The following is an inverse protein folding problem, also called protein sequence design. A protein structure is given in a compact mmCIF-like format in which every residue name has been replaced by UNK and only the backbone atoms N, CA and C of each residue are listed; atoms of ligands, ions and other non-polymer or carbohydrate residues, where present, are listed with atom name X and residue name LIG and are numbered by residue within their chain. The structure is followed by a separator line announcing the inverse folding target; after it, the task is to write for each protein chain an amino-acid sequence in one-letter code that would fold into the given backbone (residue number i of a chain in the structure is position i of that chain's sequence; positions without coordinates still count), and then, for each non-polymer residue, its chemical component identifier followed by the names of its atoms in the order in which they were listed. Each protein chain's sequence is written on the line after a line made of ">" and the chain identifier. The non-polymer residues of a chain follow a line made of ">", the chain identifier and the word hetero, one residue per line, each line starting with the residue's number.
data_IF_941450053193
#
_entry.id   IF_941450053193
#
_cell.length_a   1.000
_cell.length_b   1.000
_cell.length_c   1.000
_cell.angle_alpha   90.00
_cell.angle_beta   90.00
_cell.angle_gamma   90.00
#
_symmetry.space_group_name_H-M   'P 1'
#
loop_
_entity.id
_entity.type
_entity.pdbx_description
1 polymer ?
#
# COMPACT_ATOMS: atom_id res chain seq x y z
N UNK A 1 -16.04 26.86 -11.56
CA UNK A 1 -16.20 27.78 -10.40
C UNK A 1 -15.04 28.38 -10.29
N UNK A 2 -14.89 29.86 -10.92
CA UNK A 2 -13.16 30.85 -11.71
C UNK A 2 -13.14 30.54 -9.95
N UNK A 3 -11.13 29.98 -9.97
CA UNK A 3 -10.66 30.03 -8.89
C UNK A 3 -10.59 31.08 -7.59
N UNK A 4 -10.82 32.32 -8.07
CA UNK A 4 -11.22 33.33 -6.96
C UNK A 4 -12.57 33.17 -5.98
N UNK A 5 -13.21 32.54 -6.60
CA UNK A 5 -14.82 31.69 -5.34
C UNK A 5 -14.59 31.04 -4.63
N UNK A 6 -13.42 30.12 -4.92
CA UNK A 6 -13.01 29.22 -4.09
C UNK A 6 -11.66 29.70 -3.55
N UNK A 7 -10.79 30.66 -3.31
CA UNK A 7 -10.57 31.07 -2.28
C UNK A 7 -10.83 32.05 -1.43
N UNK A 8 -11.91 32.95 -1.49
CA UNK A 8 -12.99 33.21 -0.82
C UNK A 8 -13.84 33.19 0.16
N UNK A 9 -14.14 32.05 -0.66
CA UNK A 9 -15.29 30.75 0.56
C UNK A 9 -14.46 29.94 1.54
N UNK A 10 -13.35 29.30 0.91
CA UNK A 10 -12.27 29.07 1.74
C UNK A 10 -12.07 29.90 2.91
N UNK A 11 -11.57 31.07 2.33
CA UNK A 11 -11.17 32.18 3.55
C UNK A 11 -12.41 32.74 4.45
N UNK A 12 -13.03 32.76 4.23
CA UNK A 12 -14.73 33.06 4.76
C UNK A 12 -15.15 31.93 5.67
N UNK A 13 -14.90 31.05 5.60
CA UNK A 13 -15.35 29.75 6.35
C UNK A 13 -14.19 28.98 7.06
N UNK A 14 -12.98 29.19 6.76
CA UNK A 14 -11.98 28.51 7.46
C UNK A 14 -11.67 29.75 8.37
N UNK A 15 -12.13 31.06 8.63
CA UNK A 15 -11.45 31.90 9.18
C UNK A 15 -11.37 32.31 10.69
N UNK A 16 -12.90 32.00 10.80
CA UNK A 16 -13.28 31.34 12.69
C UNK A 16 -13.01 30.19 13.01
N UNK A 17 -12.82 29.23 12.43
CA UNK A 17 -12.41 27.38 12.97
C UNK A 17 -10.81 27.94 12.63
N UNK A 18 -9.69 28.53 12.10
CA UNK A 18 -8.73 28.73 11.76
C UNK A 18 -7.98 29.57 13.27
N UNK A 19 -8.98 30.70 13.62
CA UNK A 19 -8.69 31.17 14.75
C UNK A 19 -8.84 30.21 16.22
N UNK A 20 -10.08 29.41 16.11
CA UNK A 20 -10.17 28.36 16.89
C UNK A 20 -9.63 27.09 17.20
N UNK A 21 -8.93 27.22 16.03
CA UNK A 21 -7.51 25.89 15.78
C UNK A 21 -5.87 26.21 16.80
N UNK A 22 -6.04 27.57 16.35
CA UNK A 22 -4.67 28.56 16.97
C UNK A 22 -5.04 28.68 18.28
N UNK A 23 -6.39 28.42 18.71
CA UNK A 23 -6.39 28.80 20.09
C UNK A 23 -6.83 27.48 21.15
N UNK A 24 -6.38 26.55 20.47
CA UNK A 24 -6.31 25.37 21.50
C UNK A 24 -4.70 25.60 22.31
N UNK A 25 -5.11 25.03 23.70
CA UNK A 25 -4.07 25.00 24.33
C UNK A 25 -3.33 23.97 24.08
N UNK A 26 -1.59 24.52 23.89
CA UNK A 26 -0.59 23.67 23.52
C UNK A 26 -0.47 22.09 23.97
N UNK A 27 -1.05 21.62 25.50
CA UNK A 27 -1.42 20.84 25.65
C UNK A 27 -1.88 19.62 25.29
N UNK A 28 -3.17 20.19 24.00
CA UNK A 28 -3.72 19.29 23.39
C UNK A 28 -2.89 18.68 22.51
N UNK A 29 -1.48 19.08 21.99
CA UNK A 29 -0.43 19.10 20.61
C UNK A 29 -1.30 20.03 18.93
N UNK A 30 -0.18 19.99 18.49
CA UNK A 30 -0.10 20.28 17.34
C UNK A 30 -1.13 19.04 16.02
N UNK A 31 -1.07 17.96 16.58
CA UNK A 31 -1.68 16.78 15.65
C UNK A 31 -2.98 16.70 15.68
N UNK A 32 -3.75 17.51 16.94
CA UNK A 32 -4.77 17.62 17.55
C UNK A 32 -5.35 18.64 16.72
N UNK A 33 -4.71 19.69 16.84
CA UNK A 33 -5.03 20.99 16.12
C UNK A 33 -4.98 20.71 14.27
N UNK A 34 -4.24 19.68 14.11
CA UNK A 34 -4.32 19.58 12.01
C UNK A 34 -5.55 18.98 11.76
N UNK A 35 -5.95 17.69 12.87
CA UNK A 35 -7.23 16.89 12.65
C UNK A 35 -8.08 18.07 12.69
N UNK A 36 -8.16 18.41 13.70
CA UNK A 36 -9.62 19.98 13.22
C UNK A 36 -9.90 20.63 12.41
N UNK A 37 -8.46 20.93 11.59
CA UNK A 37 -8.25 21.76 10.72
C UNK A 37 -8.81 20.55 9.43
N UNK A 38 -8.12 19.30 9.49
CA UNK A 38 -8.47 18.86 8.26
C UNK A 38 -9.86 18.22 8.03
N UNK A 39 -10.44 18.38 9.44
CA UNK A 39 -12.33 17.95 9.71
C UNK A 39 -13.11 19.50 9.15
N UNK A 40 -12.32 20.30 9.35
CA UNK A 40 -13.15 21.04 9.16
C UNK A 40 -13.03 21.66 7.84
N UNK A 41 -11.89 21.51 6.55
CA UNK A 41 -11.76 21.11 5.30
C UNK A 41 -12.67 20.09 4.96
N UNK A 42 -13.09 19.27 5.29
CA UNK A 42 -13.78 17.99 5.17
C UNK A 42 -15.42 18.16 4.91
N UNK A 43 -15.94 19.02 5.98
CA UNK A 43 -17.05 19.16 5.85
C UNK A 43 -17.21 20.50 5.07
N UNK A 44 -16.26 21.30 4.62
CA UNK A 44 -16.66 22.08 4.14
C UNK A 44 -16.95 21.82 2.74
N UNK A 45 -15.92 20.96 1.86
CA UNK A 45 -16.15 19.63 0.63
C UNK A 45 -17.35 19.12 1.01
N UNK A 46 -17.85 18.71 1.64
CA UNK A 46 -18.85 17.83 1.63
C UNK A 46 -20.25 18.77 1.37
N UNK A 47 -20.55 20.32 2.14
CA UNK A 47 -21.08 20.96 2.26
C UNK A 47 -21.75 21.86 0.77
N UNK A 48 -20.65 21.42 -0.07
CA UNK A 48 -20.53 21.90 -1.37
C UNK A 48 -20.58 21.26 -2.55
N UNK A 49 -20.64 19.61 -2.26
CA UNK A 49 -21.34 18.73 -2.81
C UNK A 49 -20.05 18.71 -4.24
N UNK A 50 -18.62 18.70 -3.10
CA UNK A 50 -17.41 18.42 -4.25
C UNK A 50 -17.05 16.92 -4.15
N UNK A 51 -17.14 16.42 -5.55
CA UNK A 51 -16.82 14.68 -5.93
C UNK A 51 -15.51 14.81 -5.80
N UNK A 52 -14.95 12.95 -5.89
CA UNK A 52 -13.64 13.46 -5.38
C UNK A 52 -12.63 13.56 -6.40
N UNK A 53 -12.56 13.89 -7.76
CA UNK A 53 -11.95 14.40 -8.40
C UNK A 53 -11.56 16.12 -7.95
N UNK A 54 -12.99 16.39 -7.18
CA UNK A 54 -12.96 18.35 -6.99
C UNK A 54 -12.11 18.12 -5.84
N UNK A 55 -12.38 17.23 -4.95
CA UNK A 55 -11.54 17.33 -3.36
C UNK A 55 -10.32 16.75 -3.43
N UNK A 56 -9.78 15.88 -4.82
CA UNK A 56 -8.29 15.72 -5.10
C UNK A 56 -7.48 16.91 -5.52
N UNK A 57 -8.57 17.98 -6.47
CA UNK A 57 -7.70 19.16 -6.69
C UNK A 57 -7.96 20.00 -5.54
N UNK A 58 -8.87 19.96 -4.69
CA UNK A 58 -8.56 21.05 -3.20
C UNK A 58 -7.81 20.54 -2.53
N UNK A 59 -7.12 19.58 -2.46
CA UNK A 59 -5.91 19.26 -1.90
C UNK A 59 -5.00 19.22 -2.00
N UNK A 60 -4.57 19.10 -3.38
CA UNK A 60 -3.29 19.56 -4.09
C UNK A 60 -2.86 21.44 -4.19
N UNK A 61 -3.77 21.99 -4.15
CA UNK A 61 -3.67 23.24 -4.14
C UNK A 61 -3.79 23.57 -2.45
N UNK A 62 -4.20 22.86 -1.27
CA UNK A 62 -3.88 23.10 -0.44
C UNK A 62 -2.16 22.76 0.04
N UNK A 63 -2.40 21.57 -0.62
CA UNK A 63 -0.03 20.96 -0.19
C UNK A 63 0.72 21.88 -0.39
N UNK A 64 0.27 22.56 -2.09
CA UNK A 64 1.23 23.37 -2.69
C UNK A 64 1.35 24.87 -1.86
N UNK A 65 0.33 25.09 -1.00
CA UNK A 65 0.71 26.12 -0.39
C UNK A 65 1.40 26.03 1.38
N UNK A 66 1.45 24.59 1.52
CA UNK A 66 2.12 23.83 2.88
C UNK A 66 3.61 23.77 2.36
N UNK A 67 3.98 23.28 1.24
CA UNK A 67 5.11 22.46 0.75
C UNK A 67 5.09 22.61 -0.79
N UNK A 68 5.57 23.92 -1.30
CA UNK A 68 5.68 24.26 -2.46
C UNK A 68 6.54 23.75 -3.44
N UNK A 69 7.86 23.22 -2.76
CA UNK A 69 8.43 22.33 -3.50
C UNK A 69 8.43 20.93 -4.14
N UNK A 70 6.94 20.27 -3.30
CA UNK A 70 6.35 18.84 -3.07
C UNK A 70 5.16 18.90 -3.85
N UNK A 71 5.39 18.07 -5.21
CA UNK A 71 4.41 18.04 -6.11
C UNK A 71 3.47 16.74 -5.97
N UNK A 72 2.29 16.45 -5.42
CA UNK A 72 1.60 15.43 -5.19
C UNK A 72 1.07 15.23 -6.45
N UNK A 73 1.72 14.72 -7.56
CA UNK A 73 1.70 14.08 -8.69
C UNK A 73 0.83 15.00 -9.47
N UNK A 74 1.29 15.48 -10.46
CA UNK A 74 0.75 16.51 -12.19
C UNK A 74 -0.18 15.51 -12.85
N UNK A 75 0.40 14.33 -12.36
CA UNK A 75 0.06 13.35 -13.45
C UNK A 75 -1.00 12.17 -13.52
N UNK A 76 -1.73 11.83 -11.69
CA UNK A 76 -2.47 10.80 -11.52
C UNK A 76 -3.89 10.98 -11.39
N UNK A 77 -4.24 11.98 -12.71
CA UNK A 77 -5.60 12.49 -13.07
C UNK A 77 -6.29 11.20 -13.39
N UNK A 78 -5.58 10.46 -14.21
CA UNK A 78 -6.29 9.02 -14.88
C UNK A 78 -6.87 8.40 -13.99
N UNK A 79 -6.04 8.02 -13.01
CA UNK A 79 -6.73 7.18 -11.94
C UNK A 79 -7.73 7.52 -11.12
N UNK A 80 -8.49 8.26 -11.23
CA UNK A 80 -9.72 9.10 -10.48
C UNK A 80 -10.35 8.59 -11.99
N UNK A 81 -10.37 8.38 -12.95
CA UNK A 81 -11.04 8.16 -13.84
C UNK A 81 -11.76 6.30 -14.17
N UNK A 82 -11.08 5.68 -13.17
CA UNK A 82 -10.55 4.11 -13.15
C UNK A 82 -11.53 3.80 -11.97
N UNK A 83 -13.16 3.78 -12.45
CA UNK A 83 -13.91 3.11 -11.60
C UNK A 83 -14.17 1.73 -10.99
N UNK A 84 -13.49 1.27 -11.56
CA UNK A 84 -13.21 -0.49 -11.36
C UNK A 84 -12.02 0.03 -9.46
N UNK A 85 -10.67 0.65 -10.59
CA UNK A 85 -10.15 0.95 -9.01
C UNK A 85 -10.77 1.63 -7.86
N UNK A 86 -11.45 2.88 -8.20
CA UNK A 86 -12.33 2.99 -7.49
C UNK A 86 -13.06 2.54 -6.43
N UNK A 87 -13.83 1.74 -7.50
CA UNK A 87 -14.77 0.45 -6.20
C UNK A 87 -14.01 -0.21 -5.49
N UNK A 88 -12.84 -0.86 -5.92
CA UNK A 88 -12.24 -1.51 -5.26
C UNK A 88 -11.48 -0.53 -4.15
N UNK A 89 -10.86 0.28 -4.46
CA UNK A 89 -10.44 1.38 -3.15
C UNK A 89 -11.42 1.08 -2.12
N UNK A 90 -12.88 1.68 -2.31
CA UNK A 90 -13.58 1.87 -1.60
C UNK A 90 -13.82 1.02 -0.87
N UNK A 91 -14.12 -0.45 -1.53
CA UNK A 91 -14.28 -1.56 -0.35
C UNK A 91 -13.50 -1.67 0.55
N UNK A 92 -12.25 -1.64 0.52
CA UNK A 92 -10.84 -1.64 1.29
C UNK A 92 -10.64 -0.57 1.64
N UNK A 93 -11.62 0.18 2.08
CA UNK A 93 -11.09 1.55 2.65
C UNK A 93 -10.95 1.90 4.14
N UNK A 94 -11.34 0.79 5.15
CA UNK A 94 -10.66 0.59 6.31
C UNK A 94 -9.50 0.61 6.75
N UNK A 95 -8.88 -0.79 5.32
CA UNK A 95 -7.50 -1.37 5.38
C UNK A 95 -6.58 -0.20 4.25
N UNK A 96 -6.93 0.65 3.56
CA UNK A 96 -5.79 0.60 2.91
C UNK A 96 -5.31 2.38 3.47
N UNK A 97 -4.26 2.41 4.36
CA UNK A 97 -4.00 3.52 5.02
C UNK A 97 -3.62 3.94 3.91
N UNK A 98 -3.60 5.49 3.70
CA UNK A 98 -2.62 6.26 2.92
C UNK A 98 -1.95 5.68 1.87
N UNK A 99 -2.28 4.52 0.98
CA UNK A 99 -1.86 3.82 -0.12
C UNK A 99 -2.85 3.98 -1.23
N UNK A 100 -3.70 4.79 -1.76
CA UNK A 100 -4.08 4.97 -3.04
C UNK A 100 -3.09 4.82 -4.21
N UNK A 101 -2.19 5.56 -4.23
CA UNK A 101 -1.07 5.30 -5.64
C UNK A 101 -0.76 4.03 -5.26
N UNK A 102 -0.28 3.59 -4.15
CA UNK A 102 0.49 2.21 -3.78
C UNK A 102 -0.31 0.96 -4.60
N UNK A 103 -1.70 1.21 -4.10
CA UNK A 103 -2.44 -0.09 -4.78
C UNK A 103 -3.00 0.16 -6.13
N UNK A 104 -2.62 1.80 -6.42
CA UNK A 104 -2.86 1.92 -8.11
C UNK A 104 -1.54 1.07 -8.92
N UNK A 105 -0.11 1.40 -8.71
CA UNK A 105 1.09 1.08 -8.87
C UNK A 105 0.65 -0.59 -8.66
N UNK A 106 0.62 -1.10 -7.65
CA UNK A 106 0.13 -2.46 -7.61
C UNK A 106 -0.89 -2.92 -9.08
N UNK A 107 -1.84 -2.55 -8.93
CA UNK A 107 -2.59 -3.03 -10.25
C UNK A 107 -1.82 -2.98 -11.75
N UNK A 108 -1.29 -1.72 -11.98
CA UNK A 108 -0.43 -1.44 -13.26
C UNK A 108 0.85 -2.25 -13.68
N UNK A 109 1.59 -2.86 -12.23
CA UNK A 109 2.44 -4.09 -12.19
C UNK A 109 1.99 -5.19 -12.84
N UNK A 110 0.77 -5.54 -12.43
CA UNK A 110 0.31 -6.97 -12.94
C UNK A 110 -0.03 -7.04 -14.34
N UNK A 111 -0.06 -5.74 -15.12
CA UNK A 111 -0.53 -5.60 -16.52
C UNK A 111 0.99 -6.21 -17.14
N UNK A 112 2.19 -5.91 -16.66
CA UNK A 112 3.53 -6.34 -16.97
C UNK A 112 3.34 -7.91 -17.54
N UNK A 113 2.71 -8.96 -16.47
CA UNK A 113 3.01 -10.28 -16.79
C UNK A 113 2.02 -10.90 -17.28
N UNK A 114 1.24 -10.13 -17.99
CA UNK A 114 0.62 -11.29 -19.13
C UNK A 114 1.13 -12.08 -19.83
N UNK A 115 2.40 -12.18 -20.38
CA UNK A 115 3.48 -13.08 -21.21
C UNK A 115 4.13 -13.83 -20.05
N UNK A 116 4.31 -13.55 -18.78
CA UNK A 116 5.28 -14.11 -18.03
C UNK A 116 4.64 -15.19 -16.90
N UNK A 117 5.17 -16.36 -17.52
CA UNK A 117 5.01 -17.79 -17.09
C UNK A 117 5.00 -17.86 -15.20
N UNK A 118 3.76 -18.55 -14.32
CA UNK A 118 4.10 -18.27 -13.04
C UNK A 118 2.92 -18.01 -12.24
N UNK A 119 2.89 -18.51 -11.31
CA UNK A 119 1.68 -17.96 -10.40
C UNK A 119 2.13 -16.56 -9.52
N UNK A 120 1.32 -16.69 -8.54
CA UNK A 120 1.37 -15.03 -8.08
C UNK A 120 1.74 -15.54 -6.58
N UNK A 121 2.16 -15.14 -5.77
CA UNK A 121 2.50 -15.31 -4.32
C UNK A 121 2.04 -14.02 -3.60
N UNK A 122 1.93 -13.58 -2.28
CA UNK A 122 1.66 -12.74 -1.27
C UNK A 122 2.36 -13.28 0.21
N UNK A 123 3.41 -12.24 0.38
CA UNK A 123 3.64 -12.34 2.07
C UNK A 123 3.27 -11.39 2.80
N UNK A 124 2.39 -11.75 3.86
CA UNK A 124 1.33 -10.85 4.62
C UNK A 124 0.58 -10.22 3.53
N UNK A 125 -0.85 -11.07 4.13
CA UNK A 125 -1.97 -10.56 3.31
C UNK A 125 -2.60 -9.52 4.08
N UNK A 126 -2.61 -9.68 5.37
CA UNK A 126 -3.82 -9.18 6.47
C UNK A 126 -5.04 -8.96 6.20
N UNK A 127 -6.15 -8.07 5.72
CA UNK A 127 -7.23 -8.08 5.37
C UNK A 127 -7.49 -8.63 3.59
N UNK A 128 -6.73 -8.58 3.07
CA UNK A 128 -6.43 -9.37 1.87
C UNK A 128 -6.99 -8.49 0.90
N UNK A 129 -6.23 -6.99 0.69
CA UNK A 129 -6.67 -5.75 -0.56
C UNK A 129 -5.83 -6.30 -1.58
N UNK A 130 -4.35 -6.60 -1.56
CA UNK A 130 -3.73 -6.77 -2.68
C UNK A 130 -4.33 -8.07 -3.19
N UNK A 131 -4.48 -9.24 -2.18
CA UNK A 131 -4.84 -10.33 -2.52
C UNK A 131 -6.05 -10.07 -3.64
N UNK A 132 -6.99 -9.31 -3.19
CA UNK A 132 -7.81 -9.23 -4.32
C UNK A 132 -7.49 -8.81 -5.23
N UNK A 133 -6.64 -7.92 -5.95
CA UNK A 133 -6.26 -7.51 -7.22
C UNK A 133 -5.51 -8.50 -8.14
N UNK A 134 -4.83 -9.57 -6.87
CA UNK A 134 -4.08 -10.56 -7.70
C UNK A 134 -4.88 -11.71 -8.24
N UNK A 135 -5.90 -11.93 -7.30
CA UNK A 135 -7.26 -12.89 -7.50
C UNK A 135 -8.02 -12.64 -9.09
N UNK A 136 -8.44 -10.93 -8.95
CA UNK A 136 -8.78 -10.25 -10.04
C UNK A 136 -7.94 -10.73 -11.55
N UNK A 137 -6.65 -10.51 -11.32
CA UNK A 137 -5.58 -10.76 -12.47
C UNK A 137 -5.72 -12.22 -12.72
N UNK A 138 -4.94 -12.97 -11.51
CA UNK A 138 -5.01 -14.62 -11.51
C UNK A 138 -6.58 -15.31 -12.61
N UNK A 139 -7.76 -15.01 -12.12
CA UNK A 139 -8.72 -15.39 -12.78
C UNK A 139 -8.52 -15.06 -14.31
N UNK A 140 -8.61 -13.52 -14.66
CA UNK A 140 -8.01 -13.70 -16.04
C UNK A 140 -7.03 -14.22 -17.34
N UNK A 141 -6.42 -15.04 -16.40
CA UNK A 141 -5.12 -14.97 -17.05
C UNK A 141 -5.14 -17.27 -16.60
N UNK A 142 -5.96 -17.55 -15.90
CA UNK A 142 -6.18 -18.63 -15.29
C UNK A 142 -4.40 -18.91 -14.91
N UNK A 143 -4.18 -18.82 -13.39
CA UNK A 143 -3.02 -18.86 -12.34
C UNK A 143 -3.57 -18.92 -11.29
N UNK A 144 -2.91 -19.54 -9.95
CA UNK A 144 -3.12 -19.47 -8.92
C UNK A 144 -2.43 -17.94 -8.35
N UNK A 145 -3.20 -18.27 -7.00
CA UNK A 145 -2.52 -16.92 -6.04
C UNK A 145 -2.30 -17.71 -4.87
N UNK A 146 -1.15 -17.61 -4.07
CA UNK A 146 -0.50 -18.33 -2.73
C UNK A 146 -0.35 -17.16 -1.66
N UNK A 147 -0.96 -16.98 -0.88
CA UNK A 147 -1.39 -16.06 0.30
C UNK A 147 -0.32 -16.58 1.62
N UNK A 148 0.53 -15.80 1.96
CA UNK A 148 1.12 -16.58 2.90
C UNK A 148 1.26 -15.72 4.49
N UNK A 149 0.48 -16.18 5.31
CA UNK A 149 0.13 -14.80 6.56
C UNK A 149 0.26 -15.94 7.60
N UNK A 150 0.43 -15.36 8.78
CA UNK A 150 0.11 -15.46 10.28
C UNK A 150 -0.94 -16.01 10.72
N UNK A 151 -1.87 -14.70 10.54
CA UNK A 151 -2.99 -14.41 10.83
C UNK A 151 -3.23 -14.07 12.22
N UNK A 152 -2.01 -13.45 12.81
CA UNK A 152 -1.46 -13.41 14.29
C UNK A 152 -0.83 -12.17 14.38
N UNK A 153 -0.89 -11.32 12.96
CA UNK A 153 -0.08 -10.19 13.43
C UNK A 153 1.34 -10.52 13.07
N UNK A 154 2.27 -9.22 13.07
CA UNK A 154 3.66 -9.57 12.82
C UNK A 154 4.31 -10.36 14.06
N UNK A 155 5.41 -10.93 13.48
CA UNK A 155 6.35 -11.64 15.03
C UNK A 155 7.22 -10.31 15.56
N UNK A 156 7.94 -11.26 16.71
CA UNK A 156 8.90 -9.69 17.65
C UNK A 156 9.36 -9.47 16.60
N UNK A 157 9.57 -7.93 16.56
CA UNK A 157 10.66 -7.41 16.08
C UNK A 157 12.15 -7.42 16.39
N UNK A 158 12.91 -7.58 15.69
CA UNK A 158 14.24 -7.40 15.88
C UNK A 158 14.91 -6.07 16.06
N UNK A 159 16.22 -5.84 16.92
CA UNK A 159 17.01 -4.23 17.14
C UNK A 159 16.85 -3.98 15.27
N UNK A 160 17.32 -4.28 14.42
CA UNK A 160 16.94 -3.99 13.17
C UNK A 160 16.05 -3.10 12.62
N UNK A 161 14.80 -3.97 13.45
CA UNK A 161 13.30 -3.53 12.74
C UNK A 161 13.12 -2.29 13.52
N UNK A 162 13.26 -1.49 14.23
CA UNK A 162 13.76 -0.29 14.89
C UNK A 162 12.17 -0.53 16.12
N UNK A 163 11.95 0.88 16.32
CA UNK A 163 10.91 1.08 17.59
C UNK A 163 9.56 0.88 17.34
N UNK A 164 8.74 0.97 16.46
CA UNK A 164 7.58 1.21 15.83
C UNK A 164 6.90 0.35 15.60
N UNK A 165 7.15 -0.79 15.27
CA UNK A 165 6.43 -1.93 14.95
C UNK A 165 6.59 -2.92 16.39
N UNK A 166 4.94 -3.75 16.81
CA UNK A 166 5.15 -4.22 18.04
C UNK A 166 4.91 -5.94 17.44
N UNK A 167 5.27 -7.21 18.05
CA UNK A 167 4.70 -8.07 18.15
C UNK A 167 3.06 -8.09 18.35
N UNK A 168 2.04 -9.23 17.18
CA UNK A 168 0.40 -8.80 16.85
C UNK A 168 -0.22 -7.23 16.35
N UNK A 169 0.99 -6.58 15.98
CA UNK A 169 0.38 -5.31 14.87
C UNK A 169 0.11 -5.87 13.90
N UNK A 170 -0.71 -5.51 12.94
CA UNK A 170 -1.45 -5.74 12.38
C UNK A 170 -1.90 -6.95 11.83
N UNK A 171 -2.70 -7.33 13.11
CA UNK A 171 -3.30 -9.06 13.05
C UNK A 171 -4.74 -9.08 12.48
N UNK A 172 -4.86 -9.85 11.38
CA UNK A 172 -6.42 -10.23 10.47
C UNK A 172 -6.92 -11.98 10.87
N UNK A 173 -7.57 -11.93 10.84
CA UNK A 173 -8.23 -13.52 10.70
C UNK A 173 -8.38 -13.41 9.58
N UNK A 174 -7.75 -15.08 9.02
CA UNK A 174 -7.84 -15.69 7.85
C UNK A 174 -9.33 -15.72 7.11
N UNK A 175 -10.48 -15.99 8.49
CA UNK A 175 -11.26 -16.18 8.18
C UNK A 175 -12.37 -14.92 7.13
N UNK A 176 -11.53 -13.35 7.54
CA UNK A 176 -11.68 -12.40 6.72
C UNK A 176 -11.56 -12.22 5.72
N UNK A 177 -10.02 -12.67 5.17
CA UNK A 177 -9.16 -12.94 3.77
C UNK A 177 -10.48 -13.54 2.99
N UNK A 178 -11.11 -14.95 3.63
CA UNK A 178 -11.82 -15.52 2.65
C UNK A 178 -13.02 -15.13 2.84
N UNK A 179 -13.56 -14.76 3.55
CA UNK A 179 -14.91 -13.54 2.73
C UNK A 179 -14.72 -12.35 2.16
N UNK A 180 -13.59 -11.71 2.57
CA UNK A 180 -13.31 -10.72 1.73
C UNK A 180 -12.87 -10.99 -0.13
N UNK A 181 -12.38 -12.46 -0.13
CA UNK A 181 -12.25 -13.01 -1.49
C UNK A 181 -13.45 -13.93 -1.95
N UNK A 182 -14.63 -13.91 -1.01
CA UNK A 182 -15.11 -15.09 -1.43
C UNK A 182 -15.74 -15.51 -2.94
N UNK A 183 -15.58 -14.46 -3.87
CA UNK A 183 -16.30 -14.44 -5.29
C UNK A 183 -15.02 -15.14 -5.94
N UNK A 184 -13.92 -15.44 -5.58
CA UNK A 184 -12.72 -15.93 -6.13
C UNK A 184 -12.68 -17.70 -6.08
N UNK A 185 -12.21 -18.09 -6.68
CA UNK A 185 -11.63 -19.69 -6.62
C UNK A 185 -10.56 -19.87 -6.82
N UNK A 186 -9.04 -18.56 -7.45
CA UNK A 186 -8.24 -19.05 -7.96
C UNK A 186 -7.03 -18.73 -6.60
N UNK A 187 -7.48 -18.97 -5.56
CA UNK A 187 -6.04 -18.64 -4.70
C UNK A 187 -6.32 -19.75 -3.33
N UNK A 188 -4.69 -20.01 -2.59
CA UNK A 188 -5.19 -20.72 -1.37
C UNK A 188 -3.98 -20.07 -0.38
N UNK A 189 -4.64 -20.46 1.26
CA UNK A 189 -4.17 -19.63 2.02
C UNK A 189 -3.18 -20.96 2.92
N UNK A 190 -2.03 -19.94 3.20
CA UNK A 190 -1.14 -20.59 3.35
C UNK A 190 -1.12 -20.28 5.29
N UNK A 191 -1.32 -20.76 6.44
CA UNK A 191 -1.46 -20.12 7.50
C UNK A 191 -0.50 -20.80 7.81
N UNK A 192 0.59 -19.65 8.78
CA UNK A 192 1.90 -20.07 9.40
C UNK A 192 2.78 -18.83 9.34
N UNK A 193 4.02 -18.82 10.28
CA UNK A 193 4.89 -18.39 9.76
C UNK A 193 5.86 -18.32 9.05
N UNK A 194 6.64 -17.05 8.41
CA UNK A 194 7.23 -17.20 7.40
C UNK A 194 8.67 -17.58 7.99
N UNK A 195 9.20 -18.27 7.39
CA UNK A 195 9.05 -19.31 6.31
C UNK A 195 8.76 -20.64 5.98
N UNK A 196 8.11 -21.26 7.32
CA UNK A 196 7.41 -22.38 7.65
C UNK A 196 6.98 -23.21 6.91
N UNK A 197 5.99 -22.32 5.91
CA UNK A 197 4.94 -22.97 4.94
C UNK A 197 5.37 -22.77 3.95
N UNK A 198 6.46 -22.22 3.33
CA UNK A 198 7.00 -22.59 2.19
C UNK A 198 7.30 -23.65 1.19
N UNK A 199 7.64 -24.69 2.46
CA UNK A 199 7.98 -26.11 1.77
C UNK A 199 6.89 -26.61 0.99
N UNK A 200 5.45 -26.18 1.14
CA UNK A 200 4.00 -26.71 0.43
C UNK A 200 4.13 -26.16 -1.33
N UNK A 201 4.97 -25.39 -0.97
CA UNK A 201 4.90 -24.66 -2.68
C UNK A 201 6.43 -24.41 -3.32
N UNK A 202 7.40 -25.21 -2.46
CA UNK A 202 8.91 -25.68 -3.32
C UNK A 202 8.38 -26.04 -4.78
N UNK A 203 7.87 -26.49 -5.55
CA UNK A 203 8.14 -26.81 -6.68
C UNK A 203 7.03 -26.20 -7.83
N UNK A 204 6.37 -25.13 -7.42
CA UNK A 204 6.20 -23.86 -8.25
C UNK A 204 6.93 -22.49 -8.64
N UNK A 205 6.59 -21.88 -9.74
CA UNK A 205 7.51 -20.88 -10.31
C UNK A 205 6.22 -19.31 -10.25
N UNK A 206 6.91 -18.54 -10.13
CA UNK A 206 5.88 -17.70 -9.62
C UNK A 206 6.25 -15.86 -10.65
N UNK A 207 5.31 -15.68 -11.32
CA UNK A 207 5.41 -14.25 -11.90
C UNK A 207 5.66 -13.25 -11.55
N UNK A 208 4.82 -13.16 -9.96
CA UNK A 208 4.49 -12.22 -9.25
C UNK A 208 5.34 -12.25 -7.69
N UNK A 209 5.51 -11.41 -7.36
CA UNK A 209 5.53 -11.95 -5.58
C UNK A 209 5.66 -10.41 -5.13
N UNK A 210 4.52 -10.36 -4.16
CA UNK A 210 4.65 -9.02 -3.19
C UNK A 210 4.74 -9.43 -1.83
N UNK A 211 5.66 -8.70 -1.02
CA UNK A 211 5.99 -8.75 0.31
C UNK A 211 5.78 -7.43 0.38
N UNK A 212 4.65 -7.55 1.95
CA UNK A 212 4.21 -6.99 2.57
C UNK A 212 3.94 -7.19 3.98
N UNK A 213 5.64 -7.75 5.15
CA UNK A 213 5.83 -7.71 6.00
C UNK A 213 6.33 -7.29 7.08
N UNK A 214 6.59 -5.82 7.01
CA UNK A 214 7.04 -4.93 7.57
C UNK A 214 8.77 -5.17 8.06
N UNK A 215 9.07 -6.48 8.75
CA UNK A 215 10.39 -6.57 9.37
C UNK A 215 10.93 -7.42 8.34
N UNK A 216 12.95 -7.17 8.90
CA UNK A 216 13.93 -7.46 8.48
C UNK A 216 13.73 -9.32 7.87
N UNK A 217 13.40 -10.38 9.13
CA UNK A 217 13.97 -11.60 8.93
C UNK A 217 12.83 -12.13 8.27
N UNK A 218 11.65 -11.89 7.95
CA UNK A 218 10.64 -12.62 6.63
C UNK A 218 10.99 -12.10 5.60
N UNK A 219 11.17 -10.34 5.38
CA UNK A 219 11.47 -9.79 4.48
C UNK A 219 12.19 -10.69 3.57
N UNK A 220 13.67 -11.06 4.58
CA UNK A 220 14.78 -11.84 3.70
C UNK A 220 14.16 -13.05 3.28
N UNK A 221 13.53 -14.12 4.62
CA UNK A 221 12.92 -15.52 3.55
C UNK A 221 12.29 -15.04 2.63
N UNK A 222 11.04 -14.46 2.32
CA UNK A 222 10.69 -14.75 1.57
C UNK A 222 11.08 -14.28 0.20
N UNK A 223 12.13 -12.88 -0.16
CA UNK A 223 13.13 -13.08 -1.33
C UNK A 223 14.07 -14.16 -1.54
N UNK A 224 14.35 -14.65 -0.44
CA UNK A 224 15.50 -15.84 -0.59
C UNK A 224 14.71 -17.49 -1.23
N UNK A 225 13.57 -17.23 -0.64
CA UNK A 225 12.64 -18.20 -1.29
C UNK A 225 11.91 -18.62 -2.59
N UNK A 226 11.31 -17.07 -2.74
CA UNK A 226 10.82 -16.83 -3.96
C UNK A 226 11.64 -16.83 -5.24
N UNK A 227 12.60 -15.81 -5.24
CA UNK A 227 13.76 -15.68 -6.20
C UNK A 227 14.45 -16.31 -7.50
N UNK A 228 14.62 -17.39 -6.94
CA UNK A 228 15.12 -18.36 -7.67
C UNK A 228 14.12 -19.48 -8.48
N UNK A 229 12.68 -19.09 -7.79
CA UNK A 229 11.70 -19.57 -8.40
C UNK A 229 10.96 -19.00 -9.69
N UNK A 230 11.23 -17.29 -9.72
CA UNK A 230 10.86 -16.38 -10.69
C UNK A 230 11.70 -16.39 -11.94
N UNK A 231 10.75 -16.52 -13.15
CA UNK A 231 11.76 -16.34 -14.34
C UNK A 231 11.98 -15.28 -14.63
N UNK A 232 12.83 -14.82 -15.76
CA UNK A 232 12.89 -13.70 -16.65
C UNK A 232 11.59 -12.80 -16.83
N UNK A 233 11.59 -11.24 -16.64
CA UNK A 233 10.14 -10.55 -16.57
C UNK A 233 9.30 -10.81 -15.46
N UNK A 234 9.58 -11.84 -14.25
CA UNK A 234 8.61 -11.82 -13.29
C UNK A 234 9.51 -10.71 -12.26
N UNK A 235 8.44 -9.81 -11.57
CA UNK A 235 8.60 -8.97 -10.79
C UNK A 235 7.95 -8.94 -9.28
N UNK A 236 9.23 -8.76 -8.32
CA UNK A 236 8.89 -8.18 -7.25
C UNK A 236 8.95 -6.99 -6.64
N UNK A 237 7.70 -7.02 -6.01
CA UNK A 237 7.37 -5.62 -5.38
C UNK A 237 6.96 -5.89 -3.77
N UNK A 238 8.22 -4.94 -3.38
CA UNK A 238 8.07 -4.75 -1.88
C UNK A 238 7.69 -3.90 -1.10
N UNK A 239 6.35 -3.83 -0.62
CA UNK A 239 5.42 -2.52 0.25
C UNK A 239 6.44 -1.76 0.94
N UNK A 240 7.18 -2.35 1.91
CA UNK A 240 8.30 -1.26 2.62
C UNK A 240 9.18 -0.92 2.89
N UNK A 241 9.79 -1.39 1.33
CA UNK A 241 11.55 -0.67 1.25
C UNK A 241 11.61 0.66 1.42
N UNK A 242 11.08 1.33 0.94
CA UNK A 242 10.78 2.82 1.39
C UNK A 242 10.88 3.52 2.68
N UNK A 243 10.45 3.30 3.71
CA UNK A 243 9.28 3.96 4.98
C UNK A 243 10.40 3.90 6.45
N UNK A 244 10.81 4.98 7.14
CA UNK A 244 11.23 4.60 8.19
C UNK A 244 11.17 4.33 9.19
N UNK A 245 9.81 3.64 9.19
CA UNK A 245 8.97 2.73 9.93
C UNK A 245 9.55 0.83 9.95
N UNK A 246 10.29 1.07 8.72
CA UNK A 246 10.52 -0.30 8.60
C UNK A 246 11.96 -0.48 7.90
N UNK A 247 13.14 -0.41 8.56
CA UNK A 247 14.32 -0.50 8.40
C UNK A 247 15.13 -1.70 8.04
N UNK A 248 14.16 -2.91 8.86
CA UNK A 248 14.42 -4.05 8.84
C UNK A 248 14.35 -4.57 7.54
N UNK A 249 13.39 -4.28 6.96
CA UNK A 249 13.03 -4.68 5.58
C UNK A 249 13.66 -4.44 4.83
N UNK A 250 13.87 -2.81 4.64
CA UNK A 250 15.04 -1.93 3.56
C UNK A 250 16.59 -3.20 3.70
N UNK A 251 16.79 -3.46 4.91
CA UNK A 251 17.93 -3.79 5.28
C UNK A 251 18.04 -5.55 4.60
N UNK A 252 16.59 -5.97 4.33
CA UNK A 252 16.86 -7.45 4.35
C UNK A 252 17.24 -7.44 2.30
N UNK A 253 16.23 -6.40 1.61
CA UNK A 253 16.38 -6.32 0.89
C UNK A 253 17.62 -6.13 0.26
N UNK A 254 18.70 -5.13 0.38
CA UNK A 254 19.78 -4.25 0.16
C UNK A 254 20.77 -5.62 0.18
N UNK A 255 20.72 -6.56 1.09
CA UNK A 255 21.72 -7.68 1.67
C UNK A 255 21.49 -8.76 0.84
N UNK A 256 20.14 -8.78 0.46
CA UNK A 256 19.84 -9.90 -0.39
C UNK A 256 20.38 -9.70 -1.63
N UNK A 257 19.77 -8.54 -2.17
CA UNK A 257 20.08 -7.97 -3.58
C UNK A 257 21.99 -7.83 -3.70
N UNK A 258 22.63 -7.46 -3.23
CA UNK A 258 23.96 -7.07 -2.69
C UNK A 258 25.02 -7.92 -4.23
N UNK A 259 24.51 -9.00 -4.59
CA UNK A 259 25.31 -10.08 -5.59
C UNK A 259 24.58 -10.35 -6.63
N UNK A 260 23.04 -9.65 -7.10
CA UNK A 260 22.43 -10.23 -8.18
C UNK A 260 22.51 -8.70 -9.07
N UNK A 261 22.10 -9.08 -9.94
CA UNK A 261 22.70 -8.24 -11.47
C UNK A 261 21.41 -7.76 -11.57
N UNK A 262 20.31 -7.96 -10.83
CA UNK A 262 18.75 -6.72 -10.91
C UNK A 262 19.22 -5.22 -9.99
N UNK A 263 18.86 -4.18 -10.11
CA UNK A 263 18.72 -3.06 -9.33
C UNK A 263 17.30 -3.29 -8.71
N UNK A 264 17.47 -2.99 -7.23
CA UNK A 264 16.06 -2.32 -6.66
C UNK A 264 15.98 -0.67 -7.29
N UNK A 265 14.80 -0.80 -7.42
CA UNK A 265 14.10 0.22 -7.98
C UNK A 265 13.47 1.36 -7.04
N UNK A 266 13.91 2.35 -6.14
CA UNK A 266 13.17 3.45 -5.44
C UNK A 266 11.60 3.62 -5.73
N UNK A 267 10.47 3.31 -5.72
CA UNK A 267 9.38 4.33 -6.04
C UNK A 267 8.64 5.25 -5.06
N UNK A 268 8.48 6.50 -5.67
CA UNK A 268 8.14 7.75 -5.03
C UNK A 268 6.79 7.47 -4.26
N UNK A 269 6.35 5.79 -4.12
CA UNK A 269 5.23 5.43 -3.48
C UNK A 269 6.25 5.42 -1.81
N UNK A 270 7.30 4.68 -1.66
CA UNK A 270 7.67 4.11 -0.52
C UNK A 270 7.87 2.63 -1.45
N UNK A 271 7.48 2.23 -2.10
CA UNK A 271 7.49 0.92 -2.09
C UNK A 271 9.46 0.28 -2.97
N UNK A 272 9.49 -0.33 -2.97
CA UNK A 272 10.82 -1.21 -4.03
C UNK A 272 10.30 -2.14 -4.91
N UNK A 273 10.95 -2.11 -6.18
CA UNK A 273 10.68 -2.67 -7.17
C UNK A 273 11.33 -3.52 -7.79
N UNK A 274 11.79 -5.14 -7.93
CA UNK A 274 12.86 -5.68 -8.84
C UNK A 274 12.02 -6.32 -9.45
N UNK A 275 12.76 -6.41 -10.77
CA UNK A 275 12.44 -7.01 -12.65
C UNK A 275 12.94 -8.04 -12.61
N UNK A 276 12.84 -9.49 -12.48
CA UNK A 276 13.89 -10.79 -13.21
C UNK A 276 14.74 -10.41 -14.53
N UNK A 277 16.18 -9.99 -14.53
CA UNK A 277 16.45 -10.24 -15.81
C UNK A 277 16.71 -11.79 -16.34
#
# INVERSE_FOLDING_TARGET
>A
MPKNMIKSAIEKHLGGRLNKALALPKEYGDTKAIEFLAQAVKEFLDERGFDYKQRYNAFYEINRKILPDFHINDIGRYILEDKDFLSYFERFSASNWKSFERRWNFGQFLRLLTNVEGDLAECGVFEGANAFQLCIFAEKHSREVHLFDSYEGLSAPAESDGEYWKKGDLSASESLVHQNLSQFKCFKTFKGWIPDAFPQVADKRYSFLHIDVDLEQPTYDSIAFFYPRMPTGAIILLDDHGYDTCPGARKAVLDFMADKPEPVLDLSTGQGLIIKQ
#
